data_IF_939360358512
#
_entry.id   IF_939360358512
#
_cell.length_a   1.000
_cell.length_b   1.000
_cell.length_c   1.000
_cell.angle_alpha   90.00
_cell.angle_beta   90.00
_cell.angle_gamma   90.00
#
_symmetry.space_group_name_H-M   'P 1'
#
loop_
_entity.id
_entity.type
_entity.pdbx_description
1 polymer ?
#
# COMPACT_ATOMS: atom_id res chain seq x y z
N UNK A 1 -12.93 -80.51 20.39
CA UNK A 1 -12.42 -79.45 20.78
C UNK A 1 -11.47 -78.46 20.58
N UNK A 2 -12.08 -77.21 20.08
CA UNK A 2 -10.98 -75.95 20.01
C UNK A 2 -10.28 -75.83 19.12
N UNK A 3 -9.88 -74.90 18.14
CA UNK A 3 -9.96 -73.71 18.02
C UNK A 3 -10.41 -73.03 16.48
N UNK A 4 -11.18 -73.09 16.52
CA UNK A 4 -11.18 -71.51 15.23
C UNK A 4 -10.68 -70.40 15.59
N UNK A 5 -9.99 -69.76 15.36
CA UNK A 5 -9.03 -68.01 14.75
C UNK A 5 -8.51 -68.11 13.53
N UNK A 6 -8.86 -67.43 12.86
CA UNK A 6 -8.80 -66.04 11.93
C UNK A 6 -7.27 -65.21 12.18
N UNK A 7 -6.66 -66.09 11.03
CA UNK A 7 -5.84 -65.23 10.18
C UNK A 7 -6.43 -64.36 9.22
N UNK A 8 -6.74 -63.16 9.72
CA UNK A 8 -6.75 -61.72 9.35
C UNK A 8 -6.03 -60.76 9.58
N UNK A 9 -4.91 -60.73 9.01
CA UNK A 9 -3.74 -60.13 9.91
C UNK A 9 -2.35 -59.61 8.96
N UNK A 10 -2.91 -58.80 7.38
CA UNK A 10 -1.49 -58.29 7.40
C UNK A 10 -2.53 -57.92 5.77
N UNK A 11 -2.64 -56.69 6.27
CA UNK A 11 -3.32 -55.26 5.03
C UNK A 11 -3.70 -54.07 5.52
N UNK A 12 -2.84 -53.61 6.23
CA UNK A 12 -3.33 -51.86 6.78
C UNK A 12 -1.95 -51.42 7.64
N UNK A 13 -0.69 -51.52 7.18
CA UNK A 13 0.30 -50.92 6.94
C UNK A 13 0.92 -49.77 5.55
N UNK A 14 -0.20 -49.03 5.35
CA UNK A 14 0.28 -47.83 4.22
C UNK A 14 -0.91 -46.77 3.86
N UNK A 15 -1.24 -45.86 5.29
CA UNK A 15 -1.70 -45.17 5.42
C UNK A 15 -0.89 -43.97 6.61
N UNK A 16 -0.05 -43.93 5.65
CA UNK A 16 1.37 -43.22 6.66
C UNK A 16 0.50 -41.30 5.91
N UNK A 17 0.46 -40.65 7.21
CA UNK A 17 0.44 -39.22 6.77
C UNK A 17 0.47 -38.23 5.49
N UNK A 18 -0.82 -37.81 5.51
CA UNK A 18 -1.64 -37.15 4.88
C UNK A 18 -2.67 -36.15 5.13
N UNK A 19 -2.57 -35.94 6.53
CA UNK A 19 -3.27 -35.02 6.81
C UNK A 19 -2.88 -34.21 7.62
N UNK A 20 -1.57 -33.31 6.83
CA UNK A 20 -1.08 -31.92 7.40
C UNK A 20 -0.82 -30.74 6.45
N UNK A 21 -2.08 -30.40 5.78
CA UNK A 21 -2.07 -29.14 4.93
C UNK A 21 -1.79 -27.91 6.10
N UNK A 22 -0.71 -27.94 6.75
CA UNK A 22 -0.12 -26.74 6.92
C UNK A 22 -0.70 -25.80 6.48
N UNK A 23 -1.79 -25.01 7.00
CA UNK A 23 -1.93 -23.33 6.07
C UNK A 23 -0.54 -22.66 6.49
N UNK A 24 0.44 -22.45 5.65
CA UNK A 24 1.41 -21.25 5.45
C UNK A 24 0.30 -20.22 5.26
N UNK A 25 -0.17 -19.52 6.72
CA UNK A 25 -1.00 -18.33 6.62
C UNK A 25 0.97 -17.57 5.56
N UNK A 26 0.41 -17.03 4.69
CA UNK A 26 1.76 -16.19 4.03
C UNK A 26 1.93 -15.17 5.05
N UNK A 27 2.75 -15.71 5.83
CA UNK A 27 3.47 -14.30 6.86
C UNK A 27 3.73 -12.95 5.55
N UNK A 28 2.40 -12.47 6.04
CA UNK A 28 3.21 -10.79 5.33
C UNK A 28 4.30 -10.14 5.74
N UNK A 29 4.94 -9.59 4.82
CA UNK A 29 6.26 -9.49 5.76
C UNK A 29 6.62 -8.54 6.58
N UNK A 30 6.94 -8.88 7.52
CA UNK A 30 6.88 -7.68 8.75
C UNK A 30 7.24 -6.51 8.57
N UNK A 31 6.28 -5.45 8.92
CA UNK A 31 6.24 -4.12 8.23
C UNK A 31 5.58 -3.48 6.93
N UNK A 32 5.13 -5.24 5.86
CA UNK A 32 4.25 -4.81 5.03
C UNK A 32 2.59 -4.28 5.81
N UNK A 33 2.30 -2.88 5.41
CA UNK A 33 0.83 -2.65 6.00
C UNK A 33 1.44 -1.27 6.91
N UNK A 34 1.97 -0.50 7.05
CA UNK A 34 2.33 0.91 7.88
C UNK A 34 1.30 1.92 6.89
N UNK A 35 0.79 2.93 7.87
CA UNK A 35 0.49 3.97 7.13
C UNK A 35 1.22 5.37 6.49
N UNK A 36 1.32 5.17 5.36
CA UNK A 36 2.51 6.36 4.28
C UNK A 36 1.95 7.79 5.01
N UNK A 37 1.08 8.36 5.00
CA UNK A 37 1.01 9.44 5.45
C UNK A 37 1.19 10.15 7.29
N UNK A 38 1.12 8.67 7.63
CA UNK A 38 1.69 9.06 9.01
C UNK A 38 3.35 8.76 9.29
N UNK A 39 3.94 7.99 8.36
CA UNK A 39 4.70 7.90 7.76
C UNK A 39 6.25 9.32 7.09
N UNK A 40 4.91 10.04 6.30
CA UNK A 40 5.17 11.51 6.22
C UNK A 40 5.43 12.34 6.80
N UNK A 41 4.66 12.66 8.48
CA UNK A 41 5.00 13.06 9.34
C UNK A 41 5.67 12.85 10.17
N UNK A 42 5.90 12.21 10.06
CA UNK A 42 7.13 11.22 11.21
C UNK A 42 8.23 11.81 10.86
N UNK A 43 8.59 11.45 8.96
CA UNK A 43 9.58 11.70 8.40
C UNK A 43 10.38 13.42 8.89
N UNK A 44 8.80 14.40 8.69
CA UNK A 44 9.29 15.88 8.91
C UNK A 44 9.58 16.36 10.08
N UNK A 45 8.75 15.86 11.19
CA UNK A 45 8.78 15.85 12.48
C UNK A 45 10.26 15.12 13.02
N UNK A 46 10.86 14.64 12.58
CA UNK A 46 12.11 13.97 12.79
C UNK A 46 13.32 14.43 12.21
N UNK A 47 12.95 15.63 11.07
CA UNK A 47 14.10 16.08 10.24
C UNK A 47 14.73 15.34 9.47
N UNK A 48 14.48 14.02 8.96
CA UNK A 48 14.98 13.06 8.29
C UNK A 48 16.09 13.97 7.01
N UNK A 49 15.42 14.67 6.39
CA UNK A 49 16.01 15.11 5.26
C UNK A 49 16.93 15.71 5.80
N UNK A 50 16.97 16.79 6.61
CA UNK A 50 18.43 17.29 6.63
C UNK A 50 19.48 16.76 7.05
N UNK A 51 19.68 15.32 7.07
CA UNK A 51 20.75 14.92 6.90
C UNK A 51 20.69 13.86 4.96
N UNK A 52 19.61 13.15 5.04
CA UNK A 52 19.28 12.29 3.68
C UNK A 52 18.87 13.37 2.42
N UNK A 53 18.72 14.94 2.66
CA UNK A 53 19.22 15.59 1.29
C UNK A 53 17.06 16.25 1.24
N UNK A 54 16.69 16.75 0.65
CA UNK A 54 15.86 17.69 0.14
C UNK A 54 14.94 16.56 -0.94
N UNK A 55 13.94 16.09 -0.45
CA UNK A 55 13.13 15.18 -1.32
C UNK A 55 13.82 13.47 -1.74
N UNK A 56 14.93 13.78 -0.22
CA UNK A 56 15.54 12.37 0.37
C UNK A 56 16.84 11.68 -1.06
N UNK A 57 16.95 12.68 -2.00
CA UNK A 57 18.04 12.29 -3.19
C UNK A 57 19.69 12.19 -2.16
N UNK A 58 19.84 12.35 -1.04
CA UNK A 58 20.80 12.05 -0.52
C UNK A 58 21.87 13.08 -0.14
N UNK A 59 22.79 13.41 0.91
CA UNK A 59 23.52 14.44 1.28
C UNK A 59 24.60 13.79 2.42
N UNK A 60 24.49 14.17 3.88
CA UNK A 60 25.62 13.47 4.73
C UNK A 60 24.91 12.03 4.98
N UNK A 61 23.53 11.74 4.60
CA UNK A 61 23.29 10.47 4.92
C UNK A 61 22.47 10.14 3.45
N UNK A 62 22.56 8.77 3.33
CA UNK A 62 22.45 8.22 1.52
C UNK A 62 21.12 8.28 1.35
N UNK A 63 21.00 8.78 0.10
CA UNK A 63 19.68 8.78 -0.54
C UNK A 63 18.85 7.57 -0.42
N UNK A 64 17.35 8.01 0.27
CA UNK A 64 16.35 7.10 0.60
C UNK A 64 15.16 7.00 -0.10
N UNK A 65 14.59 7.59 -1.31
CA UNK A 65 14.17 7.26 -3.00
C UNK A 65 15.17 6.29 -3.36
N UNK A 66 14.03 4.96 -3.45
CA UNK A 66 14.08 4.05 -4.50
C UNK A 66 15.02 3.04 -3.75
N UNK A 67 14.61 3.10 -1.99
CA UNK A 67 15.34 2.61 -1.12
C UNK A 67 14.98 0.91 -1.26
N UNK A 68 13.34 0.88 -1.69
CA UNK A 68 13.31 -0.74 -1.75
C UNK A 68 13.52 -1.39 -2.93
N UNK A 69 14.36 -0.65 -3.89
CA UNK A 69 15.08 -1.96 -4.65
C UNK A 69 16.40 -1.98 -4.10
N UNK A 70 16.97 -1.54 -2.75
CA UNK A 70 18.49 -2.15 -2.22
C UNK A 70 18.49 -2.65 -1.29
N UNK A 71 16.63 -2.54 -0.67
CA UNK A 71 16.74 -3.50 1.00
C UNK A 71 15.03 -3.43 1.38
N UNK A 72 14.88 -4.39 1.96
CA UNK A 72 13.38 -5.31 2.11
C UNK A 72 12.52 -4.34 3.14
N UNK A 73 11.52 -4.51 3.34
CA UNK A 73 10.97 -3.71 4.18
C UNK A 73 11.72 -3.99 5.84
N UNK A 74 11.54 -5.13 6.39
CA UNK A 74 12.44 -5.10 7.07
C UNK A 74 14.27 -4.57 7.54
N UNK A 75 14.76 -4.95 6.43
CA UNK A 75 15.92 -4.00 6.45
C UNK A 75 16.03 -2.43 6.77
N UNK A 76 14.44 -2.02 6.30
CA UNK A 76 14.70 -0.49 6.60
C UNK A 76 14.33 -0.40 7.56
N UNK A 77 13.77 -0.77 8.03
CA UNK A 77 12.65 -0.87 9.42
C UNK A 77 14.13 -0.90 10.46
N UNK A 78 14.85 -2.25 10.24
CA UNK A 78 15.77 -2.76 11.21
C UNK A 78 17.11 -1.20 11.39
N UNK A 79 17.17 -0.41 10.25
CA UNK A 79 18.12 0.61 10.24
C UNK A 79 17.52 1.99 10.71
N UNK A 80 16.16 1.58 10.69
CA UNK A 80 15.56 2.74 11.43
C UNK A 80 15.68 2.82 13.15
N UNK A 81 15.37 1.19 13.62
CA UNK A 81 15.11 1.26 14.81
C UNK A 81 16.71 0.77 15.28
N UNK A 82 17.42 0.35 14.67
CA UNK A 82 18.74 -0.03 15.19
C UNK A 82 19.76 1.52 14.48
N UNK A 83 19.68 2.20 14.54
CA UNK A 83 20.56 2.93 13.39
C UNK A 83 22.09 3.08 13.82
N UNK A 84 22.98 3.08 13.10
CA UNK A 84 24.29 3.95 13.11
C UNK A 84 25.03 4.76 13.64
N UNK A 85 26.08 5.45 14.32
CA UNK A 85 26.22 6.87 14.21
C UNK A 85 26.61 7.07 12.58
N UNK A 86 26.34 8.32 12.18
CA UNK A 86 25.62 9.68 12.86
C UNK A 86 24.22 9.52 12.85
N UNK A 87 23.33 8.73 11.90
CA UNK A 87 22.01 8.63 12.32
C UNK A 87 21.34 8.37 13.88
N UNK A 88 20.74 9.37 14.10
CA UNK A 88 20.38 9.22 15.07
C UNK A 88 19.02 8.40 16.06
N UNK A 89 19.19 7.79 16.61
CA UNK A 89 18.01 6.93 16.98
C UNK A 89 16.83 7.93 17.52
N UNK A 90 15.62 7.77 17.30
CA UNK A 90 14.51 8.36 17.27
C UNK A 90 13.26 7.55 18.60
N UNK A 91 13.84 6.37 19.13
CA UNK A 91 13.24 5.95 19.94
C UNK A 91 11.57 5.11 18.91
N UNK A 92 11.18 4.97 17.51
CA UNK A 92 10.07 4.73 17.31
C UNK A 92 9.61 3.13 17.49
N UNK A 93 8.54 3.01 17.80
CA UNK A 93 8.15 2.02 18.14
C UNK A 93 7.72 0.57 16.34
N UNK A 94 7.48 -0.32 16.79
CA UNK A 94 7.28 -1.10 15.64
C UNK A 94 6.04 -0.34 14.59
N UNK A 95 5.27 -0.26 15.30
CA UNK A 95 4.28 0.59 14.41
C UNK A 95 4.56 1.74 13.17
N UNK A 96 5.23 2.88 14.07
CA UNK A 96 5.44 3.82 14.00
C UNK A 96 6.45 3.29 12.68
N UNK A 97 7.57 2.35 13.03
CA UNK A 97 8.43 1.89 11.98
C UNK A 97 7.79 1.45 10.57
N UNK A 98 7.05 0.66 10.86
CA UNK A 98 5.92 0.56 9.65
C UNK A 98 5.65 1.58 8.88
N UNK A 99 4.92 2.59 9.71
CA UNK A 99 4.80 3.93 8.72
C UNK A 99 5.90 4.53 7.79
N UNK A 100 6.86 4.40 8.84
CA UNK A 100 7.83 4.96 8.08
C UNK A 100 8.53 4.37 6.89
N UNK A 101 8.63 3.02 7.20
CA UNK A 101 9.17 2.01 5.56
C UNK A 101 7.97 2.22 4.84
N UNK A 102 7.09 2.44 5.37
CA UNK A 102 5.41 2.15 3.63
C UNK A 102 5.81 3.58 3.34
N UNK A 103 6.54 5.25 3.85
CA UNK A 103 6.18 6.35 3.15
C UNK A 103 7.27 5.91 2.49
N UNK A 104 8.59 5.53 3.18
CA UNK A 104 10.43 5.52 2.72
C UNK A 104 10.18 4.48 0.91
N UNK A 105 9.70 3.75 1.39
CA UNK A 105 9.25 2.68 0.08
C UNK A 105 8.36 3.77 -1.06
N UNK A 106 7.91 4.04 -0.17
CA UNK A 106 6.93 4.44 -1.35
C UNK A 106 7.38 6.55 -1.81
N UNK A 107 8.96 6.57 -1.38
CA UNK A 107 9.31 7.79 -1.71
C UNK A 107 9.86 7.73 -3.43
N UNK A 108 10.02 6.85 -4.23
CA UNK A 108 10.34 6.79 -5.51
C UNK A 108 9.05 6.51 -5.62
N UNK A 109 7.91 6.35 -5.28
CA UNK A 109 6.54 6.13 -5.35
C UNK A 109 5.93 4.69 -5.52
N UNK A 110 7.10 4.42 -4.92
CA UNK A 110 6.50 2.76 -4.63
C UNK A 110 6.36 2.31 -5.66
N UNK A 111 7.77 2.22 -6.54
CA UNK A 111 7.95 2.77 -7.81
C UNK A 111 7.15 4.21 -8.27
N UNK A 112 6.64 5.16 -7.93
CA UNK A 112 6.26 6.41 -8.82
C UNK A 112 5.35 6.78 -8.31
N UNK A 113 4.20 6.28 -7.48
CA UNK A 113 2.77 6.31 -7.22
C UNK A 113 2.30 6.87 -5.90
N UNK A 114 1.17 7.75 -6.68
CA UNK A 114 0.36 8.48 -5.41
C UNK A 114 -0.35 8.30 -4.34
N UNK A 115 -0.38 8.10 -3.13
CA UNK A 115 -1.52 7.88 -2.57
C UNK A 115 -2.91 8.57 -2.48
N UNK A 116 -4.10 7.51 -2.86
CA UNK A 116 -5.49 7.86 -3.54
C UNK A 116 -5.96 7.60 -2.25
N UNK A 117 -7.28 8.81 -1.74
CA UNK A 117 -8.02 8.79 -0.32
C UNK A 117 -9.52 9.04 -1.68
N UNK A 118 -10.37 8.44 -1.14
CA UNK A 118 -11.64 8.31 -1.37
C UNK A 118 -12.73 9.02 0.04
N UNK A 119 -13.19 10.10 0.03
CA UNK A 119 -13.76 10.67 0.95
C UNK A 119 -15.42 11.25 0.74
N UNK A 120 -16.99 10.66 1.76
CA UNK A 120 -16.61 9.72 2.54
C UNK A 120 -15.98 8.09 1.85
N UNK A 121 -15.17 7.11 2.44
CA UNK A 121 -14.88 6.12 2.27
C UNK A 121 -15.81 4.71 1.92
N UNK A 122 -17.02 5.32 2.17
CA UNK A 122 -18.05 4.54 1.95
C UNK A 122 -19.33 5.47 1.14
N UNK A 123 -19.14 5.79 -0.18
CA UNK A 123 -19.84 7.20 -1.03
C UNK A 123 -21.38 6.40 -1.17
N UNK A 124 -22.03 6.98 -1.53
CA UNK A 124 -23.57 6.72 -1.80
C UNK A 124 -23.65 7.46 -3.56
N UNK A 125 -23.76 8.54 -3.83
CA UNK A 125 -23.88 9.54 -4.70
C UNK A 125 -22.76 10.21 -5.51
N UNK A 126 -21.61 10.54 -4.36
CA UNK A 126 -20.79 11.27 -4.73
C UNK A 126 -19.31 11.02 -4.02
N UNK A 127 -18.40 11.16 -4.18
CA UNK A 127 -16.98 10.99 -3.28
C UNK A 127 -16.09 11.99 -3.55
N UNK A 128 -15.47 12.61 -2.88
CA UNK A 128 -13.93 13.45 -2.48
C UNK A 128 -13.04 12.47 -2.68
N UNK A 129 -11.80 12.52 -4.28
CA UNK A 129 -11.03 11.82 -4.39
C UNK A 129 -10.10 12.50 -4.12
N UNK A 130 -9.14 12.24 -2.73
CA UNK A 130 -7.68 13.24 -3.16
C UNK A 130 -6.16 12.48 -3.03
N UNK A 131 -5.37 13.09 -4.13
CA UNK A 131 -4.01 12.29 -4.28
C UNK A 131 -2.88 12.94 -3.73
N UNK A 132 -2.80 12.44 -3.25
CA UNK A 132 -1.24 13.30 -2.21
C UNK A 132 -0.37 12.17 -3.06
N UNK A 133 0.86 13.10 -4.02
CA UNK A 133 1.94 13.09 -4.26
C UNK A 133 3.08 13.53 -3.35
N UNK A 134 4.42 12.23 -3.02
CA UNK A 134 5.48 12.45 -2.29
C UNK A 134 6.49 14.07 -2.71
N UNK A 135 6.18 14.39 -3.78
CA UNK A 135 6.78 15.36 -4.68
C UNK A 135 5.55 16.32 -5.21
N UNK A 136 5.87 17.78 -6.19
CA UNK A 136 4.86 18.55 -6.66
C UNK A 136 3.99 17.42 -7.69
N UNK A 137 3.02 17.75 -7.50
CA UNK A 137 1.41 16.79 -8.29
C UNK A 137 2.16 17.18 -9.73
N UNK A 138 1.89 16.22 -10.44
CA UNK A 138 1.86 16.78 -11.82
C UNK A 138 0.82 17.42 -12.21
N UNK A 139 0.86 18.00 -13.37
CA UNK A 139 -0.12 19.68 -13.97
C UNK A 139 -1.35 18.67 -14.45
N UNK A 140 -0.82 16.94 -14.83
CA UNK A 140 -1.72 16.41 -16.16
C UNK A 140 -2.94 14.96 -14.94
N UNK A 141 -2.96 15.19 -13.71
CA UNK A 141 -3.59 14.69 -12.71
C UNK A 141 -5.17 14.51 -12.86
N UNK A 142 -5.89 13.78 -13.39
CA UNK A 142 -6.87 13.43 -13.48
C UNK A 142 -7.36 11.92 -13.15
N UNK A 143 -9.21 11.78 -12.46
CA UNK A 143 -9.68 10.84 -11.65
C UNK A 143 -10.94 10.53 -12.94
N UNK A 144 -11.57 9.55 -13.11
CA UNK A 144 -12.58 8.72 -13.27
C UNK A 144 -13.28 7.90 -12.56
N UNK A 145 -14.68 7.38 -12.41
CA UNK A 145 -15.05 6.57 -11.73
C UNK A 145 -15.42 5.45 -12.70
N UNK A 146 -15.30 4.28 -12.88
CA UNK A 146 -15.79 3.36 -14.19
C UNK A 146 -16.23 2.24 -13.02
N UNK A 147 -17.67 1.89 -13.62
CA UNK A 147 -18.17 0.30 -12.89
C UNK A 147 -17.91 -0.61 -14.39
N UNK A 148 -18.12 -1.94 -14.05
CA UNK A 148 -17.97 -2.93 -15.08
C UNK A 148 -19.43 -3.62 -14.98
N UNK A 149 -19.95 -3.85 -16.20
CA UNK A 149 -21.24 -4.49 -16.04
C UNK A 149 -21.28 -5.47 -17.20
N UNK A 150 -21.03 -6.80 -16.97
CA UNK A 150 -20.94 -7.68 -17.87
C UNK A 150 -19.46 -7.08 -18.78
N UNK A 151 -19.79 -7.21 -20.23
CA UNK A 151 -18.47 -7.06 -20.88
C UNK A 151 -18.40 -5.39 -21.39
N UNK A 152 -19.29 -4.59 -20.79
CA UNK A 152 -19.32 -3.35 -21.08
C UNK A 152 -18.34 -2.71 -19.45
N UNK A 153 -18.13 -1.40 -19.99
CA UNK A 153 -17.51 -0.59 -18.66
C UNK A 153 -18.23 0.87 -19.36
N UNK A 154 -18.92 1.48 -18.14
CA UNK A 154 -19.45 2.57 -17.95
C UNK A 154 -18.63 3.98 -16.66
N UNK A 155 -18.07 4.84 -17.59
CA UNK A 155 -17.45 5.68 -16.62
C UNK A 155 -17.80 7.11 -16.62
N UNK A 156 -18.01 8.26 -15.50
CA UNK A 156 -18.42 9.07 -15.61
C UNK A 156 -17.78 10.15 -16.02
N UNK A 157 -16.70 10.17 -16.92
CA UNK A 157 -15.51 11.34 -17.29
C UNK A 157 -14.67 11.25 -17.26
N UNK A 158 -13.49 11.31 -17.63
CA UNK A 158 -12.25 12.30 -16.91
C UNK A 158 -12.43 13.37 -16.33
N UNK A 159 -12.24 13.83 -15.18
CA UNK A 159 -12.14 14.91 -14.32
C UNK A 159 -10.62 15.50 -14.16
N UNK A 160 -10.01 16.33 -14.00
CA UNK A 160 -8.98 17.10 -13.45
C UNK A 160 -8.95 17.19 -11.70
N UNK A 161 -7.88 16.95 -11.72
CA UNK A 161 -7.88 16.90 -10.00
C UNK A 161 -7.36 18.47 -9.97
N UNK A 162 -7.73 19.22 -8.85
CA UNK A 162 -7.32 20.84 -8.74
C UNK A 162 -6.59 20.85 -7.54
N UNK A 163 -5.77 21.96 -7.04
CA UNK A 163 -5.05 21.73 -5.89
C UNK A 163 -6.07 22.28 -4.68
N UNK A 164 -5.33 21.54 -3.63
CA UNK A 164 -5.98 21.80 -2.40
C UNK A 164 -4.59 22.86 -1.54
N UNK A 165 -5.15 23.07 -0.30
CA UNK A 165 -4.68 24.11 0.89
C UNK A 165 -3.27 23.32 1.19
N UNK A 166 -2.86 21.93 1.02
CA UNK A 166 -1.39 21.12 0.98
C UNK A 166 -1.62 21.09 -0.24
N UNK A 167 0.46 21.47 -0.55
CA UNK A 167 0.70 21.59 -1.66
C UNK A 167 1.02 20.33 -2.55
N UNK A 168 0.48 19.11 -2.35
CA UNK A 168 1.26 17.89 -1.96
C UNK A 168 -0.04 17.14 -2.63
N UNK A 169 -1.50 17.51 -2.21
CA UNK A 169 -2.89 17.38 -2.68
C UNK A 169 -3.50 17.58 -3.22
N UNK A 170 -3.85 17.18 -4.64
CA UNK A 170 -4.92 17.16 -5.36
C UNK A 170 -6.09 17.20 -5.33
N UNK A 171 -7.45 17.56 -5.54
CA UNK A 171 -9.00 16.57 -5.21
C UNK A 171 -9.57 16.95 -6.58
N UNK A 172 -10.24 15.90 -6.80
CA UNK A 172 -11.82 15.92 -7.41
C UNK A 172 -12.89 15.64 -7.14
N UNK A 173 -14.17 15.96 -7.20
CA UNK A 173 -15.37 15.40 -6.92
C UNK A 173 -15.49 14.42 -8.00
N UNK A 174 -16.09 12.69 -7.54
CA UNK A 174 -16.78 11.94 -8.50
C UNK A 174 -17.84 11.87 -8.17
N UNK A 175 -19.01 11.49 -9.11
CA UNK A 175 -20.35 11.34 -8.75
C UNK A 175 -20.37 10.00 -9.10
N UNK A 176 -21.28 8.86 -8.45
CA UNK A 176 -21.22 7.86 -8.57
C UNK A 176 -23.01 7.37 -9.40
N UNK A 177 -23.15 7.25 -10.85
CA UNK A 177 -24.82 7.23 -10.73
C UNK A 177 -25.92 5.77 -10.25
N UNK A 178 -24.91 4.69 -9.63
CA UNK A 178 -25.59 3.69 -9.23
C UNK A 178 -24.69 3.00 -7.75
N UNK A 179 -25.35 2.22 -6.79
CA UNK A 179 -24.80 1.14 -6.11
C UNK A 179 -24.12 0.17 -6.40
N UNK A 180 -23.15 0.06 -5.93
CA UNK A 180 -21.95 -1.31 -6.13
C UNK A 180 -20.56 -1.18 -6.45
N UNK A 181 -20.00 -1.88 -6.94
CA UNK A 181 -18.59 -2.02 -7.04
C UNK A 181 -17.97 -1.06 -8.05
N UNK A 182 -17.41 -0.16 -7.86
CA UNK A 182 -16.81 0.59 -8.85
C UNK A 182 -15.15 0.81 -8.65
N UNK A 183 -14.33 1.28 -9.64
CA UNK A 183 -13.08 1.34 -9.61
C UNK A 183 -12.83 3.55 -9.77
N UNK A 184 -12.26 4.04 -8.84
CA UNK A 184 -11.27 5.16 -8.96
C UNK A 184 -10.63 4.59 -9.96
N UNK A 185 -10.03 5.60 -10.86
CA UNK A 185 -9.26 5.26 -11.80
C UNK A 185 -8.42 6.71 -11.78
N UNK A 186 -7.11 6.94 -11.39
CA UNK A 186 -6.38 8.41 -11.38
C UNK A 186 -5.39 7.74 -12.51
N UNK A 187 -5.26 9.31 -13.35
CA UNK A 187 -4.16 8.99 -14.57
C UNK A 187 -3.51 10.02 -13.67
N UNK A 188 -2.32 10.39 -14.23
CA UNK A 188 -0.77 11.57 -13.61
C UNK A 188 0.19 11.13 -14.60
N UNK A 189 0.91 11.86 -14.97
CA UNK A 189 2.57 12.11 -14.96
C UNK A 189 2.37 11.47 -16.62
N UNK A 190 2.00 11.82 -17.57
CA UNK A 190 2.61 11.18 -18.95
C UNK A 190 2.15 9.56 -19.08
N UNK A 191 0.42 9.54 -18.65
CA UNK A 191 -0.01 7.83 -18.69
C UNK A 191 0.14 7.35 -17.54
N UNK A 192 0.83 7.44 -16.89
CA UNK A 192 0.82 6.35 -15.44
C UNK A 192 -0.46 6.16 -15.01
N UNK A 193 -1.39 5.25 -14.22
CA UNK A 193 -2.33 4.97 -13.97
C UNK A 193 -2.49 4.39 -12.33
N UNK A 194 -3.22 4.34 -11.91
CA UNK A 194 -3.86 3.60 -10.59
C UNK A 194 -5.50 3.10 -10.92
N UNK A 195 -5.92 2.43 -10.53
CA UNK A 195 -6.98 1.75 -10.17
C UNK A 195 -7.19 1.67 -8.55
N UNK A 196 -7.76 2.14 -7.79
CA UNK A 196 -9.10 1.83 -6.51
C UNK A 196 -9.69 1.48 -6.25
N UNK A 197 -10.47 0.28 -6.05
CA UNK A 197 -11.66 -0.38 -5.57
C UNK A 197 -12.14 0.56 -4.71
N UNK A 198 -13.62 1.04 -5.03
CA UNK A 198 -14.79 1.76 -4.11
C UNK A 198 -16.33 1.18 -4.02
N UNK A 199 -16.77 0.63 -3.09
CA UNK A 199 -18.16 0.15 -3.01
C UNK A 199 -19.01 1.31 -2.90
N UNK A 200 -20.07 1.58 -3.64
CA UNK A 200 -20.65 2.66 -3.31
C UNK A 200 -22.47 2.15 -2.60
N UNK A 201 -22.59 2.93 -1.95
CA UNK A 201 -24.03 2.02 -0.70
C UNK A 201 -25.26 3.02 -2.35
N UNK A 202 -26.29 1.98 -2.27
CA UNK A 202 -27.29 1.87 -3.09
C UNK A 202 -28.69 2.61 -2.62
#
# INVERSE_FOLDING_TARGET
MRYLRLFAGLLAVAAAVALSVVHARAAGEPFAGGDAAQGAKLVQASGCEGCHGAGFTGGIGPALVGIEKRLTAAQVADKIQHPKAPMPNFGFTDAQAADLVAYLSGLDGGTGKPVVKIVPAEPTDQATVLVTFSGTPPSDVQVEAVMRMGAREHGTGWVPLQKTDDPHVVAAKVRFTMGGPWIVRVRYGKGAAMDVPVTVDG
#
